data_IF_260859738598
#
_entry.id   IF_260859738598
#
_cell.length_a   1.000
_cell.length_b   1.000
_cell.length_c   1.000
_cell.angle_alpha   90.00
_cell.angle_beta   90.00
_cell.angle_gamma   90.00
#
_symmetry.space_group_name_H-M   'P 1'
#
loop_
_entity.id
_entity.type
_entity.pdbx_description
1 polymer ?
#
# COMPACT_ATOMS: atom_id res chain seq x y z
N UNK A 1 -14.94 0.94 13.76
CA UNK A 1 -13.55 0.37 13.52
C UNK A 1 -12.57 1.37 13.21
N UNK A 2 -12.92 2.13 12.06
CA UNK A 2 -12.12 3.14 11.33
C UNK A 2 -11.62 4.16 12.43
N UNK A 3 -12.84 4.38 13.31
CA UNK A 3 -12.62 5.65 14.38
C UNK A 3 -11.58 5.26 15.25
N UNK A 4 -11.25 4.07 15.65
CA UNK A 4 -11.09 3.41 17.15
C UNK A 4 -9.21 3.17 16.15
N UNK A 5 -9.31 2.90 15.29
CA UNK A 5 -8.16 2.66 14.50
C UNK A 5 -7.24 3.88 14.26
N UNK A 6 -8.00 5.46 13.97
CA UNK A 6 -7.32 6.68 13.96
C UNK A 6 -7.43 7.19 15.40
N UNK A 7 -8.17 6.78 16.06
CA UNK A 7 -7.73 6.70 17.99
C UNK A 7 -6.07 6.05 18.65
N UNK A 8 -6.25 5.19 18.28
CA UNK A 8 -5.38 4.21 18.55
C UNK A 8 -3.46 4.36 18.12
N UNK A 9 -3.65 4.62 16.28
CA UNK A 9 -2.19 4.57 16.17
C UNK A 9 -1.78 6.21 15.71
N UNK A 10 -3.33 6.96 15.89
CA UNK A 10 -2.96 8.40 15.80
C UNK A 10 -2.38 8.57 13.77
N UNK A 11 -2.87 7.81 13.06
CA UNK A 11 -2.23 7.72 11.42
C UNK A 11 -3.82 8.04 10.96
N UNK A 12 -3.72 8.98 9.88
CA UNK A 12 -4.42 9.34 8.68
C UNK A 12 -6.01 9.75 9.27
N UNK A 13 -7.01 9.43 8.35
CA UNK A 13 -8.10 9.96 8.20
C UNK A 13 -9.06 8.69 8.44
N UNK A 14 -10.37 8.93 10.02
CA UNK A 14 -10.90 8.05 9.90
C UNK A 14 -11.83 8.04 8.74
N UNK A 15 -12.51 9.14 7.86
CA UNK A 15 -13.23 8.75 6.88
C UNK A 15 -12.62 7.88 5.81
N UNK A 16 -11.20 7.68 5.08
CA UNK A 16 -10.88 7.37 4.59
C UNK A 16 -10.44 5.54 5.29
N UNK A 17 -10.36 5.53 6.20
CA UNK A 17 -10.44 4.45 7.14
C UNK A 17 -11.80 3.76 6.89
N UNK A 18 -13.11 4.20 6.48
CA UNK A 18 -14.31 3.97 6.53
C UNK A 18 -14.09 3.24 5.23
N UNK A 19 -13.36 4.13 3.98
CA UNK A 19 -13.70 3.69 2.59
C UNK A 19 -12.93 2.17 2.53
N UNK A 20 -11.53 2.01 3.41
CA UNK A 20 -11.08 0.85 2.90
C UNK A 20 -11.62 -0.43 4.15
N UNK A 21 -12.22 -0.04 4.73
CA UNK A 21 -12.78 -0.95 5.76
C UNK A 21 -14.14 -1.47 4.61
N UNK A 22 -14.81 -0.95 3.70
CA UNK A 22 -15.77 -0.80 3.04
C UNK A 22 -15.23 -1.59 1.91
N UNK A 23 -13.99 -0.98 1.27
CA UNK A 23 -13.30 -1.86 0.08
C UNK A 23 -12.69 -3.35 0.64
N UNK A 24 -12.21 -3.57 1.82
CA UNK A 24 -11.66 -4.80 2.73
C UNK A 24 -12.96 -5.97 2.75
N UNK A 25 -14.17 -5.68 3.10
CA UNK A 25 -15.41 -6.13 3.27
C UNK A 25 -15.99 -6.03 1.89
N UNK A 26 -17.08 -4.79 2.03
CA UNK A 26 -18.32 -5.13 0.82
C UNK A 26 -17.71 -5.56 -0.61
N UNK A 27 -16.30 -4.81 -1.40
CA UNK A 27 -16.38 -4.86 -2.36
C UNK A 27 -15.74 -6.25 -2.64
N UNK A 28 -14.71 -6.76 -1.87
CA UNK A 28 -14.04 -8.39 -1.40
C UNK A 28 -15.13 -9.40 -1.80
N UNK A 29 -16.25 -8.97 -0.81
CA UNK A 29 -17.30 -10.28 -0.42
C UNK A 29 -18.09 -10.34 -1.46
N UNK A 30 -18.38 -9.40 -2.42
CA UNK A 30 -19.33 -8.67 -3.53
C UNK A 30 -18.36 -9.79 -5.45
N UNK A 31 -17.05 -9.42 -4.69
CA UNK A 31 -15.86 -9.93 -5.95
C UNK A 31 -16.14 -11.66 -5.89
N UNK A 32 -15.88 -12.28 -4.54
CA UNK A 32 -15.44 -13.35 -4.03
C UNK A 32 -16.67 -14.16 -3.96
N UNK A 33 -17.95 -14.05 -3.29
CA UNK A 33 -19.03 -14.99 -2.91
C UNK A 33 -20.12 -15.65 -3.97
N UNK A 34 -19.25 -15.15 -5.62
CA UNK A 34 -19.98 -15.82 -6.59
C UNK A 34 -18.76 -17.41 -6.78
N UNK A 35 -17.47 -17.44 -5.99
CA UNK A 35 -16.41 -17.77 -6.80
C UNK A 35 -16.26 -19.52 -5.97
N UNK A 36 -16.27 -20.53 -6.62
CA UNK A 36 -15.87 -21.73 -6.12
C UNK A 36 -14.22 -21.92 -5.26
N UNK A 37 -14.28 -22.38 -4.22
CA UNK A 37 -12.86 -22.08 -3.96
C UNK A 37 -12.43 -23.23 -2.83
N UNK A 38 -13.64 -24.11 -2.92
CA UNK A 38 -13.38 -25.23 -2.22
C UNK A 38 -14.41 -26.84 -3.15
N UNK A 39 -13.91 -27.77 -3.19
CA UNK A 39 -14.57 -28.87 -4.15
C UNK A 39 -14.14 -29.22 -5.29
N UNK A 40 -14.70 -29.44 -6.28
CA UNK A 40 -14.31 -28.65 -7.48
C UNK A 40 -14.80 -27.97 -8.21
N UNK A 41 -14.18 -26.87 -8.51
CA UNK A 41 -13.08 -26.12 -8.83
C UNK A 41 -14.28 -25.50 -10.84
N UNK A 42 -13.17 -27.08 -11.30
CA UNK A 42 -13.20 -26.84 -12.51
C UNK A 42 -13.00 -28.07 -13.38
N UNK A 43 -14.01 -29.03 -14.31
CA UNK A 43 -14.37 -30.09 -14.83
C UNK A 43 -13.91 -29.81 -16.29
N UNK A 44 -12.43 -30.45 -17.13
CA UNK A 44 -12.64 -30.07 -18.52
C UNK A 44 -12.61 -31.61 -19.00
N UNK A 45 -14.15 -31.61 -19.81
CA UNK A 45 -14.29 -33.19 -20.34
C UNK A 45 -13.20 -33.73 -21.28
N UNK A 46 -12.70 -32.57 -22.15
CA UNK A 46 -12.00 -32.70 -23.27
C UNK A 46 -10.38 -32.96 -23.20
N UNK A 47 -9.73 -32.13 -21.89
CA UNK A 47 -8.49 -32.57 -21.28
C UNK A 47 -8.60 -33.50 -20.24
N UNK A 48 -9.61 -34.40 -19.95
CA UNK A 48 -9.74 -35.20 -18.70
C UNK A 48 -9.14 -35.11 -17.84
N UNK A 49 -9.15 -33.88 -17.17
CA UNK A 49 -8.77 -32.77 -15.95
C UNK A 49 -10.19 -32.55 -15.07
N UNK A 50 -9.69 -32.67 -13.16
CA UNK A 50 -10.73 -32.02 -12.46
C UNK A 50 -9.85 -31.33 -11.95
N UNK A 51 -10.10 -30.13 -11.71
CA UNK A 51 -9.36 -29.22 -10.40
C UNK A 51 -10.37 -29.38 -9.06
N UNK A 52 -9.70 -29.61 -8.32
CA UNK A 52 -10.37 -29.59 -7.02
C UNK A 52 -9.07 -28.89 -6.03
N UNK A 53 -10.24 -27.70 -5.15
CA UNK A 53 -9.58 -26.86 -4.60
C UNK A 53 -9.92 -27.37 -2.76
N UNK A 54 -8.76 -27.40 -2.21
CA UNK A 54 -8.84 -27.84 -1.07
C UNK A 54 -8.43 -26.66 0.20
N UNK A 55 -8.82 -26.88 1.22
CA UNK A 55 -8.01 -25.43 2.82
C UNK A 55 -6.73 -26.14 2.43
N UNK A 56 -5.91 -24.93 2.34
CA UNK A 56 -4.65 -25.35 2.91
C UNK A 56 -4.07 -25.81 4.57
N UNK A 57 -4.90 -25.22 4.89
CA UNK A 57 -4.98 -25.65 6.74
C UNK A 57 -4.34 -24.01 6.93
N UNK A 58 -4.21 -24.29 8.74
CA UNK A 58 -4.33 -22.66 9.34
C UNK A 58 -3.43 -21.99 8.76
N UNK A 59 -3.66 -20.53 8.41
CA UNK A 59 -2.91 -19.67 8.28
C UNK A 59 -2.69 -18.49 8.97
N UNK A 60 -1.19 -18.30 9.00
CA UNK A 60 -0.86 -17.11 9.97
C UNK A 60 -0.51 -15.74 9.85
N UNK A 61 -1.55 -14.91 9.61
CA UNK A 61 -1.57 -13.54 9.49
C UNK A 61 -1.26 -12.45 10.11
N UNK A 62 -0.14 -11.36 9.56
CA UNK A 62 0.53 -10.38 10.29
C UNK A 62 0.18 -9.04 9.17
N UNK A 63 -0.47 -8.11 9.92
CA UNK A 63 -0.77 -6.71 10.05
C UNK A 63 -0.12 -5.42 10.09
N UNK A 64 -0.16 -4.56 9.16
CA UNK A 64 0.56 -3.64 9.45
C UNK A 64 -0.51 -2.17 10.43
N UNK A 65 0.81 -1.46 10.94
CA UNK A 65 0.14 -0.10 11.41
C UNK A 65 -0.57 0.54 11.01
N UNK A 66 -0.30 0.53 9.81
CA UNK A 66 -1.09 2.00 8.52
C UNK A 66 -2.84 1.59 8.31
N UNK A 67 -3.00 0.35 8.19
CA UNK A 67 -4.16 -0.20 7.21
C UNK A 67 -4.80 -1.44 8.34
N UNK A 68 -4.31 -1.12 9.74
CA UNK A 68 -4.80 -2.27 10.50
C UNK A 68 -6.31 -3.14 10.55
N UNK A 69 -7.48 -2.45 11.16
CA UNK A 69 -8.48 -2.84 10.39
C UNK A 69 -8.91 -3.47 9.11
N UNK A 70 -8.83 -2.43 8.40
CA UNK A 70 -8.76 -3.11 6.95
C UNK A 70 -8.51 -4.46 6.24
N UNK A 71 -7.09 -4.56 6.42
CA UNK A 71 -5.69 -5.73 6.22
C UNK A 71 -6.50 -7.10 7.20
N UNK A 72 -6.98 -7.01 8.67
CA UNK A 72 -7.59 -7.77 9.22
C UNK A 72 -8.92 -8.08 8.68
N UNK A 73 -9.96 -7.25 8.03
CA UNK A 73 -11.58 -7.75 7.50
C UNK A 73 -11.11 -8.42 6.20
N UNK A 74 -9.91 -8.06 5.68
CA UNK A 74 -9.79 -8.55 4.21
C UNK A 74 -9.30 -9.81 4.25
N UNK A 75 -8.24 -10.21 5.29
CA UNK A 75 -7.59 -11.86 5.39
C UNK A 75 -8.50 -12.54 6.25
N UNK A 76 -9.17 -12.05 7.08
CA UNK A 76 -10.06 -12.52 7.62
C UNK A 76 -11.62 -13.95 6.56
N UNK A 77 -11.88 -12.61 5.74
CA UNK A 77 -12.86 -12.66 4.49
C UNK A 77 -12.51 -13.61 3.31
N UNK A 78 -11.68 -13.71 2.76
CA UNK A 78 -10.47 -14.59 2.20
C UNK A 78 -10.37 -16.02 2.81
N UNK A 79 -9.82 -16.12 3.79
CA UNK A 79 -9.26 -17.34 4.59
C UNK A 79 -10.60 -18.13 4.99
N UNK A 80 -11.76 -16.98 5.69
CA UNK A 80 -12.75 -18.17 5.63
C UNK A 80 -14.03 -18.44 4.52
N UNK A 81 -13.52 -17.82 3.51
CA UNK A 81 -14.05 -18.29 1.68
C UNK A 81 -13.80 -19.34 1.23
N UNK A 82 -12.24 -19.41 1.63
CA UNK A 82 -11.50 -20.72 1.01
C UNK A 82 -11.18 -22.02 2.46
N UNK A 83 -12.39 -21.59 3.81
CA UNK A 83 -12.27 -22.52 4.81
C UNK A 83 -11.01 -22.49 5.36
N UNK A 84 -10.33 -22.05 5.35
CA UNK A 84 -8.71 -21.85 6.03
C UNK A 84 -8.99 -21.32 7.58
N UNK A 85 -8.87 -21.52 8.43
CA UNK A 85 -8.57 -20.95 9.88
C UNK A 85 -7.36 -19.72 9.82
N UNK A 86 -7.48 -19.09 10.77
CA UNK A 86 -6.76 -17.70 10.85
C UNK A 86 -6.46 -17.24 12.09
N UNK A 87 -4.76 -17.49 12.45
CA UNK A 87 -4.64 -16.61 13.14
C UNK A 87 -3.81 -15.14 13.16
N UNK A 88 -4.54 -14.02 13.73
CA UNK A 88 -4.11 -12.71 13.50
C UNK A 88 -3.04 -12.17 15.01
N UNK A 89 -1.89 -11.78 14.12
CA UNK A 89 -0.80 -10.96 14.80
C UNK A 89 -0.94 -9.53 14.31
N UNK A 90 -1.71 -8.65 15.03
CA UNK A 90 -1.47 -7.17 14.79
C UNK A 90 0.40 -6.85 15.25
N UNK A 91 -0.01 -5.43 14.67
CA UNK A 91 0.97 -4.74 14.92
C UNK A 91 1.27 -3.83 16.30
N UNK A 92 2.20 -3.47 16.76
CA UNK A 92 1.68 -3.55 18.63
C UNK A 92 1.23 -2.08 18.99
N UNK A 93 1.23 -1.11 17.93
CA UNK A 93 0.80 0.35 17.89
C UNK A 93 -0.90 0.02 17.36
N UNK A 94 -1.06 -1.11 16.86
CA UNK A 94 -2.82 -1.07 16.22
C UNK A 94 -3.46 -2.39 16.86
N UNK A 95 -3.06 -2.74 18.32
CA UNK A 95 -3.41 -4.48 18.49
C UNK A 95 -4.87 -4.26 18.76
N UNK A 96 -5.23 -2.88 19.84
CA UNK A 96 -6.75 -3.23 19.72
C UNK A 96 -7.73 -3.12 18.81
N UNK A 97 -7.36 -2.11 18.06
CA UNK A 97 -8.44 -1.72 16.63
C UNK A 97 -8.32 -2.90 16.11
N UNK A 98 -7.30 -3.80 15.87
CA UNK A 98 -7.02 -5.28 15.00
C UNK A 98 -7.65 -6.43 15.13
N UNK A 99 -7.85 -6.50 16.62
CA UNK A 99 -8.09 -7.60 17.80
C UNK A 99 -9.76 -7.39 17.66
N UNK A 100 -10.36 -6.29 17.92
CA UNK A 100 -11.66 -5.23 17.67
C UNK A 100 -12.35 -6.22 16.42
N UNK A 101 -11.58 -5.43 15.36
CA UNK A 101 -11.76 -6.03 14.17
C UNK A 101 -12.07 -7.69 13.44
N UNK A 102 -11.02 -8.29 14.44
CA UNK A 102 -11.18 -9.95 14.17
C UNK A 102 -12.07 -10.44 14.86
N UNK A 103 -12.42 -9.86 16.26
CA UNK A 103 -14.08 -9.99 16.95
C UNK A 103 -14.63 -9.99 16.61
N UNK A 104 -15.26 -9.01 15.75
CA UNK A 104 -16.33 -8.83 14.81
C UNK A 104 -16.59 -9.55 14.05
N UNK A 105 -15.54 -10.13 13.35
CA UNK A 105 -15.56 -11.05 12.43
C UNK A 105 -15.89 -12.32 12.55
N UNK A 106 -15.16 -12.87 13.93
CA UNK A 106 -15.68 -14.40 14.73
C UNK A 106 -16.78 -14.47 15.41
N UNK A 107 -17.09 -13.44 15.85
CA UNK A 107 -18.61 -13.33 16.25
C UNK A 107 -19.64 -13.54 15.30
N UNK A 108 -19.54 -12.80 13.98
CA UNK A 108 -20.38 -12.84 12.77
C UNK A 108 -20.53 -13.97 12.05
N UNK A 109 -19.06 -15.01 12.28
CA UNK A 109 -18.41 -16.48 11.67
C UNK A 109 -19.43 -17.23 12.52
N UNK A 110 -19.17 -17.51 13.83
CA UNK A 110 -20.10 -18.33 14.86
C UNK A 110 -21.69 -18.42 14.75
N UNK A 111 -22.02 -16.62 15.09
CA UNK A 111 -23.83 -16.55 14.24
C UNK A 111 -23.93 -17.34 12.90
N UNK A 112 -23.50 -17.65 12.28
CA UNK A 112 -23.19 -17.71 11.15
C UNK A 112 -23.22 -19.74 10.88
N UNK A 113 -22.56 -20.10 12.19
CA UNK A 113 -22.43 -21.63 12.11
C UNK A 113 -21.03 -21.71 11.90
N UNK A 114 -19.98 -20.69 11.86
CA UNK A 114 -18.74 -21.65 11.79
C UNK A 114 -18.14 -22.15 13.07
N UNK A 115 -17.24 -23.04 12.52
CA UNK A 115 -16.38 -24.04 13.95
C UNK A 115 -16.17 -22.76 14.64
N UNK A 116 -15.75 -22.82 16.22
CA UNK A 116 -15.12 -21.73 16.93
C UNK A 116 -13.82 -22.41 16.71
N UNK A 117 -12.71 -21.53 17.12
CA UNK A 117 -11.92 -20.98 16.76
C UNK A 117 -10.88 -21.07 15.31
N UNK A 118 -12.19 -20.83 14.29
CA UNK A 118 -11.78 -20.96 13.20
C UNK A 118 -10.78 -19.33 12.76
N UNK A 119 -11.46 -18.47 13.67
CA UNK A 119 -10.74 -17.21 13.86
C UNK A 119 -9.94 -16.74 14.92
N UNK A 120 -8.61 -16.31 15.04
CA UNK A 120 -8.08 -16.59 16.22
C UNK A 120 -7.09 -14.54 16.19
N UNK A 121 -6.10 -14.86 17.58
CA UNK A 121 -5.86 -13.43 17.53
C UNK A 121 -4.72 -13.65 18.77
N UNK A 122 -3.40 -13.17 18.22
CA UNK A 122 -2.27 -13.07 19.43
C UNK A 122 -2.43 -11.82 19.87
N UNK A 123 -2.89 -10.82 21.20
CA UNK A 123 -2.80 -9.78 21.40
C UNK A 123 -1.44 -9.12 21.40
N UNK A 124 -0.61 -9.59 22.25
CA UNK A 124 0.69 -9.69 22.27
C UNK A 124 1.94 -10.65 22.09
N UNK A 125 2.83 -10.35 21.70
CA UNK A 125 3.74 -11.11 20.98
C UNK A 125 5.07 -10.64 21.06
N UNK A 126 6.09 -11.30 21.57
CA UNK A 126 7.63 -11.06 21.06
C UNK A 126 7.36 -11.11 20.01
N UNK A 127 8.94 -10.83 19.33
CA UNK A 127 9.33 -11.26 18.09
C UNK A 127 9.91 -12.64 18.14
N UNK A 128 10.66 -13.12 19.04
CA UNK A 128 10.38 -14.56 18.83
C UNK A 128 9.58 -15.62 18.82
N UNK A 129 8.51 -15.07 19.49
CA UNK A 129 7.10 -15.54 19.55
C UNK A 129 6.11 -15.37 17.93
N UNK A 130 6.41 -14.75 17.27
CA UNK A 130 5.80 -14.46 16.19
C UNK A 130 7.01 -15.37 15.04
N UNK A 131 8.25 -15.48 15.11
CA UNK A 131 8.87 -16.04 14.37
C UNK A 131 8.94 -17.41 14.55
N UNK A 132 8.53 -17.95 15.78
CA UNK A 132 8.74 -19.41 16.48
C UNK A 132 6.46 -20.05 15.37
N UNK A 133 5.84 -18.95 15.41
CA UNK A 133 4.46 -18.94 14.65
C UNK A 133 4.80 -19.32 13.25
N UNK A 134 5.47 -18.13 12.64
CA UNK A 134 5.99 -18.35 11.64
C UNK A 134 6.39 -20.03 10.62
N UNK A 135 7.05 -20.15 12.05
CA UNK A 135 7.99 -21.61 11.74
C UNK A 135 7.65 -22.88 12.06
N UNK A 136 6.56 -22.98 12.91
CA UNK A 136 5.46 -23.87 13.07
C UNK A 136 4.74 -24.88 11.94
N UNK A 137 5.08 -26.06 12.44
CA UNK A 137 4.84 -27.63 11.52
C UNK A 137 3.02 -27.17 10.94
N UNK A 138 2.53 -26.97 11.63
CA UNK A 138 1.32 -26.69 11.36
C UNK A 138 0.59 -25.09 10.84
N UNK A 139 1.68 -24.10 11.01
CA UNK A 139 1.09 -22.96 9.60
C UNK A 139 0.88 -23.61 8.29
N UNK A 140 0.28 -23.45 7.89
CA UNK A 140 0.33 -23.38 6.13
C UNK A 140 0.55 -22.85 5.01
N UNK A 141 0.33 -21.47 5.87
CA UNK A 141 0.67 -20.38 5.19
C UNK A 141 0.37 -19.32 5.78
N UNK A 142 1.35 -18.13 5.75
CA UNK A 142 1.85 -17.11 6.02
C UNK A 142 1.22 -15.90 5.09
N UNK A 143 0.63 -15.07 5.48
CA UNK A 143 -0.24 -13.48 4.93
C UNK A 143 1.00 -12.16 5.28
N UNK A 144 1.89 -12.12 5.16
CA UNK A 144 2.67 -10.63 5.68
C UNK A 144 2.51 -9.61 5.35
N UNK A 145 2.46 -8.75 5.80
CA UNK A 145 2.23 -7.22 5.09
C UNK A 145 2.75 -6.34 6.54
N UNK A 146 4.07 -5.71 5.64
CA UNK A 146 4.80 -5.33 6.80
C UNK A 146 6.55 -4.60 6.47
N UNK A 147 7.25 -4.54 6.99
CA UNK A 147 8.70 -4.03 6.54
C UNK A 147 9.60 -5.04 5.54
N UNK A 148 10.37 -5.00 5.33
CA UNK A 148 11.26 -5.42 4.24
C UNK A 148 11.44 -6.91 5.19
N UNK A 149 11.87 -6.46 6.65
CA UNK A 149 12.85 -7.28 7.64
C UNK A 149 11.54 -8.42 8.01
N UNK A 150 10.72 -8.03 8.11
CA UNK A 150 9.30 -9.02 8.60
C UNK A 150 8.99 -9.96 7.13
N UNK A 151 8.84 -9.44 6.04
CA UNK A 151 8.72 -10.17 4.86
C UNK A 151 9.85 -10.85 4.59
N UNK A 152 11.28 -10.81 4.51
CA UNK A 152 12.10 -11.51 4.72
C UNK A 152 12.09 -12.54 5.93
N UNK A 153 12.01 -12.14 6.41
CA UNK A 153 12.04 -13.55 7.93
C UNK A 153 10.64 -14.17 8.25
N UNK A 154 9.42 -13.87 7.71
CA UNK A 154 8.13 -15.07 6.90
C UNK A 154 9.20 -15.75 5.76
N UNK A 155 9.47 -15.10 5.26
CA UNK A 155 10.12 -16.45 4.16
C UNK A 155 11.35 -17.43 4.43
N UNK A 156 11.89 -16.78 5.00
CA UNK A 156 12.92 -18.01 5.80
C UNK A 156 12.30 -18.88 6.64
N UNK A 157 11.46 -19.00 7.18
CA UNK A 157 10.57 -19.57 8.14
C UNK A 157 10.29 -21.19 7.52
N UNK A 158 10.64 -21.35 6.15
CA UNK A 158 10.36 -22.60 5.51
C UNK A 158 9.48 -22.83 5.26
N UNK A 159 7.87 -22.07 5.78
CA UNK A 159 6.31 -22.06 5.69
C UNK A 159 6.07 -21.18 3.94
N UNK A 160 5.17 -21.50 3.69
CA UNK A 160 4.52 -20.65 2.63
C UNK A 160 4.31 -19.47 2.69
N UNK A 161 5.00 -18.27 2.02
CA UNK A 161 4.65 -17.29 2.13
C UNK A 161 3.67 -16.03 1.04
N UNK A 162 3.09 -15.65 1.17
CA UNK A 162 2.57 -14.41 0.62
C UNK A 162 2.83 -13.03 1.18
N UNK A 163 4.10 -12.21 0.84
CA UNK A 163 4.77 -10.96 1.96
C UNK A 163 4.40 -9.67 1.53
N UNK A 164 4.04 -8.76 1.39
CA UNK A 164 3.94 -7.26 1.01
C UNK A 164 4.64 -7.05 1.86
N UNK A 165 5.95 -6.36 0.93
CA UNK A 165 6.71 -4.85 1.79
C UNK A 165 6.50 -3.54 1.22
N UNK A 166 7.48 -2.96 1.53
CA UNK A 166 7.04 -1.59 1.36
C UNK A 166 6.73 -1.24 -0.33
N UNK A 167 6.31 -0.33 -0.42
CA UNK A 167 6.03 0.26 -1.72
C UNK A 167 6.54 1.87 -2.21
N UNK A 168 7.97 1.96 -2.96
CA UNK A 168 8.18 3.08 -3.19
C UNK A 168 8.04 3.28 -4.99
N UNK A 169 6.50 3.77 -5.34
CA UNK A 169 5.63 3.71 -6.36
C UNK A 169 6.39 5.17 -7.20
N UNK A 170 6.80 5.32 -8.42
CA UNK A 170 7.21 6.51 -9.26
C UNK A 170 5.60 6.07 -10.00
N UNK A 171 5.71 7.67 -10.48
CA UNK A 171 4.45 8.14 -11.12
C UNK A 171 5.16 8.46 -12.23
N UNK A 172 5.05 8.24 -13.93
CA UNK A 172 5.45 8.76 -14.94
C UNK A 172 4.13 9.76 -15.32
N UNK A 173 4.03 11.55 -15.47
CA UNK A 173 3.54 11.93 -16.29
C UNK A 173 4.47 12.47 -17.63
N UNK A 174 3.55 11.65 -18.46
CA UNK A 174 4.06 11.67 -19.79
C UNK A 174 3.66 12.78 -20.74
N UNK A 175 4.72 13.13 -22.10
CA UNK A 175 4.03 14.44 -22.55
C UNK A 175 2.55 14.25 -23.60
N UNK A 176 2.26 13.10 -23.61
CA UNK A 176 0.67 13.43 -24.23
C UNK A 176 -0.14 13.25 -23.23
N UNK A 177 0.27 13.23 -21.77
CA UNK A 177 -0.76 13.26 -20.48
C UNK A 177 -2.09 14.30 -20.55
N UNK A 178 -2.94 14.19 -19.98
CA UNK A 178 -4.09 15.16 -19.57
C UNK A 178 -3.27 15.55 -18.18
N UNK A 179 -2.18 16.03 -18.34
CA UNK A 179 -2.05 17.13 -17.05
C UNK A 179 -2.84 17.52 -15.83
N UNK A 180 -4.17 18.21 -16.16
CA UNK A 180 -5.14 18.65 -15.13
C UNK A 180 -5.58 17.17 -14.29
N UNK A 181 -5.64 16.60 -15.27
CA UNK A 181 -6.25 15.19 -14.88
C UNK A 181 -5.34 14.18 -14.33
N UNK A 182 -4.39 13.94 -14.77
CA UNK A 182 -2.94 13.19 -13.76
C UNK A 182 -2.51 13.62 -12.27
N UNK A 183 -2.90 15.33 -12.53
CA UNK A 183 -2.71 15.92 -11.14
C UNK A 183 -3.33 15.50 -10.17
N UNK A 184 -4.92 15.55 -10.66
CA UNK A 184 -5.68 15.67 -9.80
C UNK A 184 -6.12 13.83 -9.22
N UNK A 185 -5.71 13.02 -10.27
CA UNK A 185 -5.38 11.48 -9.62
C UNK A 185 -4.51 11.37 -8.79
N UNK A 186 -3.44 11.48 -9.09
CA UNK A 186 -1.82 11.96 -7.84
C UNK A 186 -2.61 12.23 -6.90
N UNK A 187 -3.22 13.52 -6.69
CA UNK A 187 -3.28 14.43 -5.93
C UNK A 187 -4.45 13.56 -5.00
N UNK A 188 -5.42 13.27 -5.31
CA UNK A 188 -6.59 12.74 -4.77
C UNK A 188 -5.96 11.06 -4.11
N UNK A 189 -4.88 10.18 -4.94
CA UNK A 189 -4.17 9.02 -4.14
C UNK A 189 -3.09 9.32 -3.08
N UNK A 190 -2.81 10.55 -3.18
CA UNK A 190 -1.11 10.84 -2.34
C UNK A 190 -1.91 11.62 -0.97
N UNK A 191 -3.06 12.01 -0.80
CA UNK A 191 -3.47 12.58 0.30
C UNK A 191 -4.63 11.57 0.99
N UNK A 192 -5.36 10.77 0.35
CA UNK A 192 -5.41 9.71 0.66
C UNK A 192 -5.25 8.77 1.90
N UNK A 193 -6.12 9.12 3.26
CA UNK A 193 -5.82 8.68 4.41
C UNK A 193 -4.46 9.42 5.19
N UNK A 194 -3.99 10.56 4.50
CA UNK A 194 -2.76 11.06 4.55
C UNK A 194 -1.44 10.19 4.19
N UNK A 195 -1.54 9.96 2.71
CA UNK A 195 -1.02 8.99 2.39
C UNK A 195 -0.42 7.51 2.81
N UNK A 196 -0.88 7.15 3.66
CA UNK A 196 -0.60 5.65 4.31
C UNK A 196 -1.05 4.92 4.15
N UNK A 197 -1.22 4.60 2.30
CA UNK A 197 -1.48 3.29 1.15
C UNK A 197 -0.08 2.91 0.60
N UNK A 198 0.83 1.87 0.74
CA UNK A 198 1.83 1.61 0.45
C UNK A 198 2.22 1.77 -0.86
N UNK A 199 0.95 1.65 -1.95
CA UNK A 199 0.82 1.41 -3.33
C UNK A 199 0.49 3.41 -3.91
N UNK A 200 0.18 3.92 -2.41
CA UNK A 200 -0.34 5.75 -3.30
C UNK A 200 1.47 6.18 -3.67
N UNK A 201 1.58 7.34 -4.77
CA UNK A 201 2.40 7.32 -5.00
C UNK A 201 3.63 7.87 -4.10
N UNK A 202 4.83 7.99 -4.52
CA UNK A 202 5.73 8.40 -3.79
C UNK A 202 7.10 9.65 -4.54
N UNK A 203 6.61 9.57 -5.36
CA UNK A 203 7.77 9.91 -6.78
C UNK A 203 6.84 10.62 -7.59
N UNK A 204 7.06 11.57 -8.14
CA UNK A 204 6.65 12.26 -9.79
C UNK A 204 7.85 12.25 -10.54
N UNK A 205 7.47 12.18 -11.71
CA UNK A 205 8.45 12.03 -12.73
C UNK A 205 7.53 12.26 -14.18
N UNK A 206 7.78 14.07 -14.04
CA UNK A 206 7.36 14.74 -15.47
C UNK A 206 8.10 14.71 -16.70
N UNK A 207 7.82 14.74 -17.51
CA UNK A 207 8.61 14.93 -19.02
C UNK A 207 9.01 16.93 -18.80
N UNK A 208 10.06 16.57 -19.54
CA UNK A 208 10.25 18.69 -18.97
C UNK A 208 8.84 19.30 -20.38
N UNK A 209 8.18 18.66 -21.19
CA UNK A 209 7.31 19.69 -22.31
C UNK A 209 6.40 19.95 -21.22
N UNK A 210 5.90 18.91 -20.22
CA UNK A 210 4.77 19.20 -19.34
C UNK A 210 4.68 19.63 -17.89
N UNK A 211 6.27 19.88 -17.27
CA UNK A 211 7.00 20.45 -16.10
C UNK A 211 6.72 21.06 -15.48
N UNK A 212 6.40 22.44 -16.13
CA UNK A 212 5.85 23.62 -15.45
C UNK A 212 4.19 23.68 -15.36
N UNK A 213 3.74 23.13 -16.43
CA UNK A 213 2.03 22.84 -16.12
C UNK A 213 1.45 21.94 -14.82
N UNK A 214 2.42 20.65 -14.69
CA UNK A 214 2.86 20.19 -13.53
C UNK A 214 2.20 20.37 -12.52
N UNK A 215 3.37 21.64 -12.26
CA UNK A 215 3.75 22.36 -10.96
C UNK A 215 2.60 23.07 -10.79
N UNK A 216 2.25 23.98 -12.05
CA UNK A 216 1.05 25.06 -12.19
C UNK A 216 -0.44 24.45 -11.22
N UNK A 217 -0.15 22.88 -11.76
CA UNK A 217 -1.48 22.60 -11.38
C UNK A 217 -1.72 21.88 -10.08
N UNK A 218 -0.80 21.23 -9.46
CA UNK A 218 -0.78 21.01 -8.09
C UNK A 218 -0.25 21.84 -7.15
N UNK A 219 -0.20 23.23 -7.15
CA UNK A 219 -0.11 24.69 -6.62
C UNK A 219 -1.67 24.85 -6.95
N UNK A 220 -2.56 24.99 -7.57
CA UNK A 220 -3.62 25.31 -7.72
C UNK A 220 -4.37 24.21 -6.63
N UNK A 221 -4.04 23.43 -6.52
CA UNK A 221 -4.59 22.46 -5.34
C UNK A 221 -3.86 22.14 -4.11
N UNK A 222 -3.47 23.15 -3.39
CA UNK A 222 -2.63 23.68 -2.44
C UNK A 222 -1.94 23.08 -1.85
N UNK A 223 -0.71 22.13 -3.19
CA UNK A 223 0.64 21.60 -2.96
C UNK A 223 1.42 22.55 -2.69
N UNK A 224 2.37 22.57 -1.50
CA UNK A 224 3.22 23.47 -1.61
C UNK A 224 4.35 23.03 -1.70
N UNK A 225 5.67 23.72 -2.89
CA UNK A 225 6.96 22.64 -3.43
C UNK A 225 7.78 23.38 -2.54
N UNK A 226 8.59 22.48 -1.62
CA UNK A 226 9.80 23.16 -0.87
C UNK A 226 10.56 23.98 -1.64
N UNK A 227 11.83 24.80 -0.64
CA UNK A 227 13.42 25.36 -1.62
C UNK A 227 14.15 23.91 -0.94
N UNK A 228 15.40 24.26 -1.66
CA UNK A 228 16.36 23.30 -0.78
C UNK A 228 16.76 23.56 0.40
N UNK A 229 16.48 24.51 1.04
CA UNK A 229 16.80 24.95 2.64
C UNK A 229 15.49 24.26 3.34
N UNK A 230 14.42 23.78 2.55
CA UNK A 230 13.27 23.53 3.29
C UNK A 230 13.64 21.99 3.02
N UNK A 231 13.80 21.53 2.09
CA UNK A 231 13.94 19.94 1.99
C UNK A 231 15.26 19.53 3.42
N UNK A 232 16.03 19.94 3.32
CA UNK A 232 17.34 19.58 3.91
C UNK A 232 16.45 19.76 5.67
N UNK A 233 15.87 20.68 6.10
CA UNK A 233 15.52 20.50 7.00
C UNK A 233 14.44 19.52 7.42
N UNK A 234 13.53 19.17 6.56
CA UNK A 234 12.71 18.10 6.50
C UNK A 234 12.69 16.93 6.08
N UNK A 235 14.36 16.63 5.65
CA UNK A 235 15.11 15.28 5.63
C UNK A 235 14.98 14.60 7.27
N UNK A 236 15.60 15.14 8.26
CA UNK A 236 15.92 14.33 9.32
C UNK A 236 14.91 14.69 10.01
N UNK A 237 13.69 14.87 10.24
CA UNK A 237 12.21 15.19 10.49
C UNK A 237 11.41 13.70 9.91
N UNK A 238 11.59 13.73 8.63
CA UNK A 238 10.60 12.46 7.83
C UNK A 238 11.39 11.34 7.99
N UNK A 239 13.22 11.29 7.75
CA UNK A 239 13.61 10.12 8.07
C UNK A 239 14.74 9.77 8.65
N UNK A 240 15.09 8.56 9.34
CA UNK A 240 16.17 8.20 10.05
C UNK A 240 16.97 7.79 9.29
N UNK A 241 18.11 8.31 9.07
CA UNK A 241 19.00 7.78 7.90
C UNK A 241 20.03 6.81 9.01
N UNK A 242 20.39 6.89 10.04
CA UNK A 242 21.37 5.48 10.48
C UNK A 242 20.27 4.61 10.56
N UNK A 243 19.65 4.68 10.57
CA UNK A 243 18.28 3.19 10.58
C UNK A 243 17.24 3.09 9.42
N UNK A 244 17.91 4.24 8.40
CA UNK A 244 17.76 3.53 7.00
C UNK A 244 16.15 3.70 7.12
N UNK A 245 15.37 3.82 7.84
CA UNK A 245 13.52 4.11 8.02
C UNK A 245 13.02 5.36 7.92
N UNK A 246 11.73 5.16 8.21
CA UNK A 246 10.99 6.76 7.56
C UNK A 246 10.27 6.46 9.34
N UNK A 247 10.91 7.66 9.83
CA UNK A 247 10.22 8.49 11.20
C UNK A 247 9.10 7.88 11.38
N UNK A 248 8.62 7.51 12.75
CA UNK A 248 7.27 6.81 13.21
C UNK A 248 6.07 7.84 13.26
N UNK A 249 7.17 9.09 13.84
CA UNK A 249 6.41 10.76 13.87
C UNK A 249 5.78 11.14 12.90
N UNK A 250 6.05 10.60 11.51
CA UNK A 250 5.44 11.60 10.27
C UNK A 250 4.78 10.96 9.39
N UNK A 251 4.38 9.42 9.99
CA UNK A 251 3.69 8.27 9.19
C UNK A 251 1.86 8.93 9.52
N UNK A 252 1.58 9.13 8.35
CA UNK A 252 0.05 9.22 8.43
C UNK A 252 -0.58 10.70 8.36
N UNK A 253 0.52 11.67 9.28
CA UNK A 253 0.31 13.15 9.72
C UNK A 253 0.37 13.80 8.69
N UNK A 254 -0.73 14.83 9.05
CA UNK A 254 -1.28 16.10 7.99
C UNK A 254 -0.33 17.07 7.34
N UNK A 255 0.45 17.12 6.19
CA UNK A 255 1.01 18.06 5.34
C UNK A 255 1.61 19.41 6.36
N UNK A 256 0.48 19.95 6.84
CA UNK A 256 0.90 21.48 7.76
C UNK A 256 1.23 20.93 9.31
N UNK A 257 1.32 20.01 9.86
CA UNK A 257 1.84 19.38 10.75
C UNK A 257 3.19 18.75 10.87
N UNK A 258 3.16 18.27 9.53
CA UNK A 258 4.57 17.69 9.08
C UNK A 258 5.83 18.89 8.98
N UNK A 259 5.36 20.05 8.41
CA UNK A 259 5.33 20.69 8.14
C UNK A 259 6.21 21.79 9.38
N UNK A 260 5.36 22.00 9.94
CA UNK A 260 5.69 22.45 11.65
C UNK A 260 6.42 21.96 11.87
N UNK A 261 6.25 20.15 12.13
CA UNK A 261 7.95 20.01 12.60
C UNK A 261 8.86 20.19 12.18
N UNK A 262 9.28 20.64 11.31
CA UNK A 262 10.47 20.66 10.36
C UNK A 262 10.85 22.35 10.42
N UNK A 263 10.27 22.80 11.23
CA UNK A 263 10.43 24.19 11.05
C UNK A 263 9.90 25.34 9.74
N UNK A 264 8.95 24.92 8.85
CA UNK A 264 8.76 25.28 7.71
C UNK A 264 7.38 25.53 7.60
N UNK A 265 7.80 27.24 7.24
CA UNK A 265 6.12 27.11 7.16
C UNK A 265 5.17 27.33 6.29
N UNK A 266 3.93 26.99 5.83
CA UNK A 266 3.07 26.68 4.77
C UNK A 266 2.24 27.29 4.95
N UNK A 267 1.13 27.65 4.28
CA UNK A 267 -0.26 27.88 4.30
C UNK A 267 -1.40 26.74 4.88
N UNK A 268 -2.30 27.71 5.48
CA UNK A 268 -2.85 26.60 6.55
C UNK A 268 -3.45 24.97 5.97
N UNK A 269 -4.31 25.84 5.08
CA UNK A 269 -4.62 24.95 3.89
C UNK A 269 -3.83 24.01 2.78
N UNK A 270 -2.68 23.93 3.16
CA UNK A 270 -1.79 22.94 2.61
C UNK A 270 -2.19 21.42 2.81
N UNK A 271 -2.25 20.67 1.75
CA UNK A 271 -2.09 19.09 2.03
C UNK A 271 -1.24 18.69 1.48
N UNK A 272 -0.24 18.83 0.69
CA UNK A 272 0.83 17.83 -0.22
C UNK A 272 2.01 19.05 0.19
N UNK A 273 3.26 18.11 0.82
CA UNK A 273 4.42 18.50 0.55
C UNK A 273 4.72 18.23 -1.08
N UNK A 274 5.68 19.21 -1.56
CA UNK A 274 6.33 18.27 -2.63
C UNK A 274 8.10 18.99 -2.77
N UNK A 275 8.67 17.94 -2.70
CA UNK A 275 10.12 18.20 -2.86
C UNK A 275 10.76 18.01 -4.34
N UNK A 276 11.07 19.06 -5.00
CA UNK A 276 12.08 18.70 -6.26
C UNK A 276 13.16 18.23 -5.77
N UNK A 277 13.85 17.21 -6.36
CA UNK A 277 14.90 16.24 -6.22
C UNK A 277 15.65 16.12 -7.54
N UNK A 278 16.70 15.37 -7.18
CA UNK A 278 17.59 15.36 -8.60
C UNK A 278 18.24 13.80 -8.19
N UNK A 279 18.26 13.60 -7.15
CA UNK A 279 19.11 12.28 -6.64
C UNK A 279 18.06 11.38 -6.44
N UNK A 280 18.15 9.98 -6.27
CA UNK A 280 17.38 9.06 -5.87
C UNK A 280 18.25 8.13 -5.09
N UNK A 281 18.10 7.60 -3.89
CA UNK A 281 18.32 6.53 -2.78
C UNK A 281 19.26 7.09 -1.43
N UNK A 282 19.69 6.46 -0.62
CA UNK A 282 19.59 6.89 0.77
C UNK A 282 20.15 8.23 1.43
N UNK A 283 20.84 8.97 0.06
CA UNK A 283 21.33 10.19 0.32
C UNK A 283 20.47 11.36 0.02
N UNK A 284 19.39 10.95 -0.37
CA UNK A 284 17.87 11.95 -0.75
C UNK A 284 16.71 10.96 -0.22
N UNK A 285 16.71 10.92 1.25
CA UNK A 285 15.55 10.17 1.79
C UNK A 285 13.93 10.71 1.06
N UNK A 286 13.90 11.58 1.09
CA UNK A 286 12.38 11.77 0.71
C UNK A 286 12.27 11.18 -0.67
N UNK A 287 13.11 10.47 -1.72
CA UNK A 287 12.98 9.71 -2.77
C UNK A 287 12.64 8.70 -2.37
N UNK A 288 12.69 7.83 -1.21
CA UNK A 288 12.41 6.55 -0.29
C UNK A 288 10.79 6.82 -0.12
N UNK A 289 10.00 5.36 -0.13
CA UNK A 289 9.02 5.50 0.67
C UNK A 289 8.37 6.51 2.00
N UNK A 290 7.46 6.97 1.51
CA UNK A 290 7.04 8.18 2.86
C UNK A 290 5.52 7.91 2.49
N UNK A 291 5.42 7.23 3.98
CA UNK A 291 3.68 7.29 4.16
C UNK A 291 3.27 8.73 4.73
N UNK A 292 3.25 9.61 3.62
CA UNK A 292 2.82 10.65 4.93
C UNK A 292 2.38 11.53 3.24
N UNK A 293 1.66 12.90 3.35
CA UNK A 293 1.74 13.39 2.23
C UNK A 293 2.57 14.22 1.99
N UNK A 294 3.65 13.58 1.47
CA UNK A 294 4.70 14.15 0.65
C UNK A 294 5.04 13.21 -0.28
N UNK A 295 6.00 13.72 -1.65
CA UNK A 295 6.07 13.56 -2.79
C UNK A 295 7.32 13.93 -3.17
N UNK A 296 8.25 13.12 -3.90
CA UNK A 296 9.29 13.55 -4.50
C UNK A 296 9.13 14.19 -6.05
N UNK A 297 9.65 14.83 -6.39
CA UNK A 297 9.29 15.84 -7.82
C UNK A 297 10.36 15.93 -8.51
N UNK A 298 10.70 15.35 -9.68
CA UNK A 298 11.47 15.14 -11.15
C UNK A 298 11.13 14.96 -12.14
N UNK A 299 12.23 16.00 -12.62
CA UNK A 299 12.28 16.70 -14.52
C UNK A 299 13.06 15.71 -14.91
N UNK A 300 12.13 14.60 -15.93
CA UNK A 300 12.83 14.17 -17.14
C UNK A 300 12.88 14.75 -18.47
N UNK A 301 14.29 14.77 -19.35
CA UNK A 301 14.26 15.55 -20.61
C UNK A 301 13.57 14.82 -21.40
N UNK A 302 13.75 13.54 -21.38
CA UNK A 302 13.22 12.76 -22.74
C UNK A 302 12.26 11.47 -21.71
N UNK A 303 11.84 10.48 -22.35
CA UNK A 303 10.98 9.17 -21.94
C UNK A 303 12.17 8.33 -21.67
N UNK A 304 12.93 8.46 -22.14
CA UNK A 304 14.55 7.02 -21.57
C UNK A 304 14.68 7.26 -20.48
N UNK A 305 14.73 8.88 -20.01
CA UNK A 305 15.10 9.62 -18.92
C UNK A 305 14.29 9.14 -17.76
N UNK A 306 13.17 9.11 -17.97
CA UNK A 306 12.25 8.75 -17.11
C UNK A 306 12.18 7.62 -16.79
N UNK A 307 12.49 6.47 -17.60
CA UNK A 307 12.12 5.29 -17.45
C UNK A 307 13.39 4.68 -16.84
N UNK A 308 14.22 5.48 -16.78
CA UNK A 308 15.95 5.18 -15.75
C UNK A 308 15.31 6.00 -14.37
N UNK A 309 14.63 7.25 -14.25
CA UNK A 309 14.32 7.69 -12.95
C UNK A 309 13.45 6.52 -12.23
N UNK A 310 12.11 6.42 -13.18
CA UNK A 310 10.91 5.53 -12.39
C UNK A 310 11.68 3.95 -11.64
N UNK A 311 12.24 3.60 -12.62
CA UNK A 311 13.71 1.98 -12.42
C UNK A 311 14.12 2.43 -10.87
N UNK A 312 15.00 3.69 -10.99
CA UNK A 312 16.03 3.70 -10.11
C UNK A 312 14.95 4.19 -8.30
N UNK A 313 13.97 4.86 -8.67
CA UNK A 313 13.24 5.26 -7.54
C UNK A 313 11.75 3.63 -6.91
N UNK A 314 11.65 2.57 -7.95
CA UNK A 314 11.28 1.49 -7.92
C UNK A 314 12.19 0.32 -7.62
N UNK A 315 13.72 0.67 -7.59
CA UNK A 315 14.61 -0.44 -7.27
C UNK A 315 14.92 -0.01 -5.69
N UNK A 316 14.76 1.12 -5.26
CA UNK A 316 15.21 1.67 -4.10
C UNK A 316 13.74 1.56 -2.60
N UNK A 317 13.52 0.09 -2.63
CA UNK A 317 12.20 -0.31 -1.92
C UNK A 317 10.91 -0.30 -2.16
N UNK A 318 10.96 -0.59 -3.54
CA UNK A 318 9.53 -0.92 -4.27
C UNK A 318 9.57 -2.13 -5.24
N UNK A 319 10.79 -2.62 -5.43
CA UNK A 319 10.43 -4.18 -6.21
C UNK A 319 9.81 -4.67 -6.23
N UNK A 320 8.83 -5.22 -7.14
CA UNK A 320 7.72 -6.02 -7.18
C UNK A 320 6.50 -5.26 -7.16
N UNK A 321 6.37 -3.73 -6.38
CA UNK A 321 4.92 -3.60 -5.64
C UNK A 321 4.46 -2.66 -6.76
N UNK A 322 4.52 -1.39 -7.14
CA UNK A 322 3.37 -0.44 -7.90
C UNK A 322 4.11 0.38 -8.49
N UNK A 323 3.96 0.94 -9.88
CA UNK A 323 3.81 1.82 -10.91
C UNK A 323 3.02 2.41 -11.52
N UNK A 324 3.16 3.60 -11.78
CA UNK A 324 1.74 4.62 -12.50
C UNK A 324 2.18 5.19 -13.52
N UNK A 325 1.55 5.56 -14.77
CA UNK A 325 2.30 6.04 -15.88
C UNK A 325 0.75 7.29 -16.25
N UNK A 326 0.73 8.34 -16.38
CA UNK A 326 -0.20 8.76 -17.32
C UNK A 326 -0.04 9.72 -18.19
N UNK A 327 -0.40 9.05 -19.45
CA UNK A 327 -0.19 8.99 -21.03
C UNK A 327 -1.46 8.51 -21.70
N UNK A 328 -1.58 9.10 -22.74
CA UNK A 328 -2.07 8.62 -24.13
C UNK A 328 -1.94 8.21 -25.86
N UNK A 329 -0.10 7.93 -25.09
CA UNK A 329 0.15 7.41 -26.20
C UNK A 329 0.53 6.04 -26.06
N UNK A 330 0.06 4.66 -26.36
CA UNK A 330 -0.12 3.14 -26.33
C UNK A 330 1.05 2.78 -26.16
N UNK A 331 1.48 2.66 -27.25
CA UNK A 331 3.23 2.31 -27.43
C UNK A 331 4.14 2.95 -26.00
N UNK A 332 3.96 4.26 -25.36
CA UNK A 332 4.70 4.61 -24.19
C UNK A 332 4.47 3.46 -22.99
N UNK A 333 3.22 3.86 -23.07
CA UNK A 333 2.23 2.70 -21.85
C UNK A 333 2.61 1.47 -21.65
N UNK A 334 2.74 0.51 -23.50
CA UNK A 334 3.38 -0.74 -23.39
C UNK A 334 4.97 -0.81 -22.84
N UNK A 335 5.89 -0.09 -23.61
CA UNK A 335 6.96 -0.01 -23.39
C UNK A 335 7.53 0.26 -21.51
N UNK A 336 6.66 0.87 -20.97
CA UNK A 336 6.98 1.03 -19.59
C UNK A 336 6.55 0.21 -18.67
N UNK A 337 5.12 -0.83 -19.41
CA UNK A 337 4.25 -1.38 -18.18
C UNK A 337 5.78 -2.51 -18.44
N UNK A 338 5.85 -2.82 -19.70
CA UNK A 338 7.55 -4.22 -19.95
C UNK A 338 8.74 -3.89 -19.53
N UNK A 339 9.32 -2.24 -19.19
CA UNK A 339 10.46 -2.12 -18.42
C UNK A 339 10.51 -1.79 -16.74
N UNK A 340 9.37 -1.87 -16.37
CA UNK A 340 9.44 -1.61 -14.77
C UNK A 340 9.06 -3.29 -13.97
N UNK A 341 9.84 -3.26 -13.30
CA UNK A 341 9.64 -4.01 -11.93
C UNK A 341 8.47 -4.35 -11.41
N UNK A 342 7.33 -4.18 -11.16
CA UNK A 342 6.24 -4.45 -10.44
C UNK A 342 4.94 -4.83 -10.70
N UNK A 343 4.74 -5.84 -9.71
CA UNK A 343 3.33 -6.53 -9.31
C UNK A 343 1.67 -5.97 -10.57
N UNK A 344 1.64 -4.38 -10.03
CA UNK A 344 0.75 -4.12 -10.64
C UNK A 344 1.32 -2.63 -11.14
N UNK A 345 1.20 -1.94 -12.39
CA UNK A 345 1.11 -1.20 -13.34
C UNK A 345 -0.15 0.24 -13.75
N UNK A 346 -0.30 0.80 -13.25
CA UNK A 346 -1.33 1.62 -13.11
C UNK A 346 -1.90 2.77 -14.19
N UNK A 347 -2.17 2.93 -15.01
CA UNK A 347 -2.66 3.48 -16.21
C UNK A 347 -3.68 4.84 -16.14
N UNK A 348 -3.33 5.90 -15.88
CA UNK A 348 -4.20 6.74 -16.13
C UNK A 348 -5.62 6.48 -15.06
N UNK A 349 -4.74 5.93 -13.73
CA UNK A 349 -5.60 5.71 -12.51
C UNK A 349 -4.78 6.53 -11.14
N UNK A 350 -5.52 7.10 -10.20
CA UNK A 350 -5.08 7.04 -8.76
C UNK A 350 -4.74 5.67 -8.23
N UNK A 351 -2.77 5.81 -7.82
CA UNK A 351 -2.55 4.46 -7.74
C UNK A 351 -2.61 3.71 -6.13
N UNK A 352 -2.92 4.63 -5.16
CA UNK A 352 -3.74 3.95 -4.19
C UNK A 352 -4.61 3.28 -4.50
N UNK A 353 -5.95 3.73 -4.88
CA UNK A 353 -7.38 3.40 -4.62
C UNK A 353 -7.06 2.54 -6.04
N UNK A 354 -6.49 2.72 -7.17
CA UNK A 354 -6.50 2.20 -8.17
C UNK A 354 -5.71 0.47 -8.00
N UNK A 355 -4.61 0.61 -7.26
CA UNK A 355 -4.19 -1.08 -6.39
C UNK A 355 -5.11 -1.92 -5.46
N UNK A 356 -5.91 -0.97 -4.60
CA UNK A 356 -7.00 -1.42 -4.00
C UNK A 356 -8.20 -1.93 -4.93
N UNK A 357 -8.29 -1.53 -5.95
CA UNK A 357 -9.17 -2.09 -7.10
C UNK A 357 -10.38 -1.83 -6.19
N UNK A 358 -11.29 -2.31 -7.30
CA UNK A 358 -13.06 -2.32 -7.26
C UNK A 358 -13.69 -1.34 -7.15
N UNK A 359 -12.75 -0.19 -7.33
CA UNK A 359 -13.65 1.37 -7.67
C UNK A 359 -12.73 1.94 -8.59
N UNK A 360 -11.84 2.58 -8.69
CA UNK A 360 -11.35 3.08 -10.34
C UNK A 360 -11.06 2.24 -11.63
N UNK A 361 -10.64 0.77 -11.34
CA UNK A 361 -10.64 0.07 -12.54
C UNK A 361 -10.95 -1.12 -12.21
N UNK A 362 -11.38 -2.66 -13.25
CA UNK A 362 -11.74 -3.68 -13.19
C UNK A 362 -10.89 -4.52 -12.47
N UNK A 363 -9.94 -4.26 -11.38
CA UNK A 363 -8.97 -5.07 -10.80
C UNK A 363 -9.37 -5.47 -9.34
N UNK A 364 -9.48 -6.98 -8.74
CA UNK A 364 -9.95 -7.23 -8.31
C UNK A 364 -9.77 -6.58 -7.02
N UNK A 365 -10.41 -6.40 -5.86
CA UNK A 365 -10.22 -5.64 -4.83
C UNK A 365 -9.29 -6.51 -3.77
N UNK A 366 -8.35 -5.99 -3.17
CA UNK A 366 -7.70 -6.38 -2.01
C UNK A 366 -6.85 -5.64 -1.39
N UNK A 367 -6.43 -6.31 0.00
CA UNK A 367 -5.38 -5.17 0.70
C UNK A 367 -3.88 -5.72 0.48
N UNK A 368 -3.79 -6.88 -0.10
CA UNK A 368 -2.52 -7.22 -0.08
C UNK A 368 -2.16 -7.00 -1.43
N UNK A 369 -1.09 -6.00 -2.04
CA UNK A 369 -0.83 -5.47 -3.15
C UNK A 369 0.41 -6.11 -3.47
N UNK A 370 0.04 -6.15 -5.28
CA UNK A 370 1.07 -6.30 -6.11
C UNK A 370 1.73 -7.93 -5.39
N UNK A 371 0.48 -8.71 -5.21
CA UNK A 371 0.84 -10.28 -5.19
C UNK A 371 -0.13 -10.62 -6.27
#
# INVERSE_FOLDING_TARGET
LAKLACEETKLGRWEDKVIKNAIATRFVYNDIKGQKTVGVIADDPKQEVVEVAEPVGPIFAITPVTNPTSTVLFKIIISMKSRNPIIIRPHGAAKDCSVEAARVCYEAALRAGAPENCIQWVRTSTQEEALALMAHRKTALILATGSVELVRAAHRSGNPVIGIGPGNVPVYIGKSADVPFAVEQIFISKTFDNGTVCASEQAIVANRANADEVVAEFKKRKAYFLSQEEIERLEPVAFNKEQKVMRAEVIGQPATKIAEMAGIKVPADTTLLIAPLEEVGIHSPLSLEILAPILAFYVAEDFEQAIRLCRQINHHGGLGHTCSIFSQNEERIEYFASAMNAGSILVNTPASQGALGGTYNRLRPSLMLAC
#
